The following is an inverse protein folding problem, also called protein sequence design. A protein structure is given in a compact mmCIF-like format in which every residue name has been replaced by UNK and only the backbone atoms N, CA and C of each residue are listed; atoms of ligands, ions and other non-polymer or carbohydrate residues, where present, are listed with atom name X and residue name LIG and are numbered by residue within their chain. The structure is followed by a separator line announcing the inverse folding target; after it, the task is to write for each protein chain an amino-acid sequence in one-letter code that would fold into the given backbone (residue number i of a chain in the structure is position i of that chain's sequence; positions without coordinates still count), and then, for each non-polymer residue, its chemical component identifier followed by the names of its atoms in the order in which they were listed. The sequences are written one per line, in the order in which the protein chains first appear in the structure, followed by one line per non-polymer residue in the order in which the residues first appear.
data_IF_290683586392
#
_entry.id   IF_290683586392
#
_cell.length_a   1.000
_cell.length_b   1.000
_cell.length_c   1.000
_cell.angle_alpha   90.00
_cell.angle_beta   90.00
_cell.angle_gamma   90.00
#
_symmetry.space_group_name_H-M   'P 1'
#
loop_
_entity.id
_entity.type
_entity.pdbx_description
1 polymer ?
#
# COMPACT_ATOMS: atom_id res chain seq x y z
N UNK A 1 6.89 38.89 -79.69
CA UNK A 1 6.46 39.48 -78.29
C UNK A 1 5.67 38.61 -77.32
N UNK A 2 6.57 39.05 -76.14
CA UNK A 2 6.39 37.97 -75.00
C UNK A 2 6.45 36.39 -74.56
N UNK A 3 7.10 35.73 -73.84
CA UNK A 3 8.03 36.07 -72.62
C UNK A 3 8.26 35.27 -72.14
N UNK A 4 9.21 35.17 -71.04
CA UNK A 4 10.37 34.38 -70.76
C UNK A 4 9.33 32.98 -69.50
N UNK A 5 9.97 32.13 -69.30
CA UNK A 5 10.47 31.13 -67.90
C UNK A 5 9.19 31.51 -66.79
N UNK A 6 8.76 30.60 -65.94
CA UNK A 6 10.22 29.46 -65.76
C UNK A 6 9.68 28.00 -65.17
N UNK A 7 10.43 27.00 -65.26
CA UNK A 7 10.12 25.19 -64.46
C UNK A 7 9.57 25.50 -62.63
N UNK A 8 9.17 24.45 -62.96
CA UNK A 8 8.84 23.53 -61.67
C UNK A 8 9.22 22.57 -61.32
N UNK A 9 10.58 22.45 -60.69
CA UNK A 9 11.31 21.55 -60.19
C UNK A 9 10.40 20.65 -59.06
N UNK A 10 9.24 19.76 -59.38
CA UNK A 10 8.17 18.98 -58.34
C UNK A 10 9.96 18.02 -57.90
N UNK A 11 9.93 17.97 -56.71
CA UNK A 11 10.80 17.18 -55.76
C UNK A 11 9.32 16.85 -54.68
N UNK A 12 8.88 15.68 -54.85
CA UNK A 12 8.26 15.30 -53.86
C UNK A 12 8.51 13.86 -53.96
N UNK A 13 9.03 13.23 -52.96
CA UNK A 13 9.57 12.16 -52.77
C UNK A 13 8.77 11.39 -51.62
N UNK A 14 7.41 11.06 -52.00
CA UNK A 14 6.91 10.20 -51.19
C UNK A 14 7.44 9.05 -50.68
N UNK A 15 8.43 9.22 -49.59
CA UNK A 15 8.25 8.01 -48.93
C UNK A 15 7.14 7.20 -47.84
N UNK A 16 6.51 6.75 -48.54
CA UNK A 16 5.86 6.20 -47.73
C UNK A 16 6.25 4.92 -47.25
N UNK A 17 6.95 5.54 -45.32
CA UNK A 17 7.55 4.63 -44.33
C UNK A 17 6.32 3.40 -44.42
N UNK A 18 6.65 2.57 -44.66
CA UNK A 18 5.57 1.56 -44.46
C UNK A 18 5.74 0.84 -42.85
N UNK A 19 4.95 1.69 -41.78
CA UNK A 19 4.81 0.89 -40.48
C UNK A 19 4.41 -0.34 -40.25
N UNK A 20 5.49 -1.60 -40.31
CA UNK A 20 5.41 -3.00 -40.37
C UNK A 20 4.85 -2.77 -38.32
N UNK A 21 3.64 -3.11 -38.57
CA UNK A 21 2.55 -3.53 -37.37
C UNK A 21 2.99 -4.99 -37.46
N UNK A 22 4.41 -5.52 -36.64
CA UNK A 22 4.73 -6.83 -36.09
C UNK A 22 3.40 -7.28 -35.03
N UNK A 23 2.99 -8.39 -35.22
CA UNK A 23 2.16 -9.40 -34.90
C UNK A 23 2.90 -9.70 -33.66
N UNK A 24 1.78 -9.43 -32.65
CA UNK A 24 2.28 -9.92 -31.01
C UNK A 24 1.27 -11.22 -30.73
N UNK A 25 2.63 -11.92 -30.20
CA UNK A 25 2.29 -13.36 -30.11
C UNK A 25 0.94 -13.37 -28.43
N UNK A 26 0.02 -13.97 -28.57
CA UNK A 26 -0.95 -13.77 -27.75
C UNK A 26 -0.36 -15.14 -26.27
N UNK A 27 -0.49 -14.43 -25.20
CA UNK A 27 -0.01 -15.32 -24.07
C UNK A 27 -1.03 -15.87 -22.68
N UNK A 28 -2.10 -15.84 -23.19
CA UNK A 28 -2.90 -16.59 -22.19
C UNK A 28 -2.83 -17.83 -22.69
N UNK A 29 -2.94 -19.15 -21.83
CA UNK A 29 -2.65 -19.79 -21.31
C UNK A 29 -3.76 -20.72 -21.55
N UNK A 30 -4.13 -21.70 -22.29
CA UNK A 30 -4.93 -22.11 -22.48
C UNK A 30 -5.48 -23.43 -21.30
N UNK A 31 -6.78 -23.56 -21.16
CA UNK A 31 -7.06 -24.71 -20.15
C UNK A 31 -7.29 -24.19 -18.44
N UNK A 32 -6.45 -22.46 -18.09
CA UNK A 32 -6.76 -21.77 -17.09
C UNK A 32 -7.48 -21.07 -17.17
N UNK A 33 -8.10 -20.76 -15.72
CA UNK A 33 -9.08 -19.84 -15.92
C UNK A 33 -8.29 -18.27 -15.99
N UNK A 34 -9.02 -17.25 -16.95
CA UNK A 34 -8.13 -15.63 -17.16
C UNK A 34 -8.79 -15.24 -14.94
N UNK A 35 -7.65 -14.48 -14.77
CA UNK A 35 -7.78 -13.43 -13.98
C UNK A 35 -7.66 -11.90 -14.35
N UNK A 36 -8.60 -11.04 -13.86
CA UNK A 36 -8.83 -9.58 -14.14
C UNK A 36 -8.96 -9.08 -12.96
N UNK A 37 -8.32 -7.33 -13.44
CA UNK A 37 -8.19 -7.08 -12.85
C UNK A 37 -9.54 -5.87 -13.52
N UNK A 38 -10.62 -6.06 -12.45
CA UNK A 38 -12.19 -4.82 -12.82
C UNK A 38 -11.82 -3.59 -12.96
N UNK A 39 -11.51 -3.37 -11.87
CA UNK A 39 -11.22 -1.44 -11.62
C UNK A 39 -10.18 -1.50 -10.51
N UNK A 40 -9.48 -0.17 -10.72
CA UNK A 40 -8.68 0.25 -9.26
C UNK A 40 -9.21 1.54 -8.76
N UNK A 41 -8.54 1.89 -7.48
CA UNK A 41 -8.58 3.02 -6.91
C UNK A 41 -7.30 3.25 -5.99
N UNK A 42 -7.15 4.81 -5.64
CA UNK A 42 -6.32 4.80 -4.61
C UNK A 42 -6.50 6.31 -3.84
N UNK A 43 -6.18 6.54 -2.77
CA UNK A 43 -6.04 8.14 -2.45
C UNK A 43 -5.19 8.92 -2.77
N UNK A 44 -5.52 10.46 -2.75
CA UNK A 44 -4.10 10.73 -3.39
C UNK A 44 -2.93 10.88 -2.72
N UNK A 45 -1.32 10.53 -3.18
CA UNK A 45 -0.21 10.66 -2.07
C UNK A 45 0.13 12.31 -2.19
N UNK A 46 0.25 12.11 -0.82
CA UNK A 46 0.54 13.55 0.00
C UNK A 46 1.99 13.48 0.75
N UNK A 47 2.74 14.02 0.56
CA UNK A 47 3.50 14.65 1.70
C UNK A 47 3.52 14.55 3.20
N UNK A 48 4.62 13.56 3.56
CA UNK A 48 3.80 12.80 5.08
C UNK A 48 4.13 14.65 6.40
N UNK A 49 3.64 13.85 7.03
CA UNK A 49 3.38 15.44 8.06
C UNK A 49 1.98 16.35 7.43
N UNK A 50 1.84 16.04 6.31
CA UNK A 50 1.19 17.25 5.93
C UNK A 50 -0.59 17.09 5.99
N UNK A 51 -1.30 16.54 5.48
CA UNK A 51 -3.04 17.04 5.31
C UNK A 51 -3.43 16.02 6.04
N UNK A 52 -2.50 14.50 6.05
CA UNK A 52 -3.06 13.17 6.19
C UNK A 52 -2.99 13.22 8.20
N UNK A 53 -1.66 14.09 8.45
CA UNK A 53 -0.93 13.99 10.04
C UNK A 53 -1.83 13.61 10.79
N UNK A 54 -3.31 13.74 10.88
CA UNK A 54 -3.76 13.55 12.17
C UNK A 54 -4.50 12.52 12.00
N UNK A 55 -4.68 11.36 11.23
CA UNK A 55 -5.34 10.13 10.37
C UNK A 55 -4.34 9.35 11.30
N UNK A 56 -5.27 7.92 11.02
CA UNK A 56 -4.48 6.35 11.58
C UNK A 56 -4.21 5.48 9.84
N UNK A 57 -3.13 5.13 9.88
CA UNK A 57 -3.38 4.40 8.96
C UNK A 57 -4.45 3.65 8.12
N UNK A 58 -5.37 2.41 8.79
CA UNK A 58 -6.08 2.18 8.67
C UNK A 58 -7.25 3.24 8.38
N UNK A 59 -7.60 4.68 8.56
CA UNK A 59 -8.51 5.35 7.69
C UNK A 59 -7.74 5.48 6.68
N UNK A 60 -7.06 5.80 5.79
CA UNK A 60 -6.26 5.94 4.93
C UNK A 60 -7.06 4.81 4.01
N UNK A 61 -6.67 3.50 4.22
CA UNK A 61 -7.34 2.58 3.83
C UNK A 61 -8.73 2.12 3.70
N UNK A 62 -9.35 2.25 4.84
CA UNK A 62 -10.85 2.47 4.30
C UNK A 62 -11.34 3.42 3.65
N UNK A 63 -10.56 5.00 3.79
CA UNK A 63 -10.97 5.32 2.34
C UNK A 63 -10.80 5.54 0.88
N UNK A 64 -9.85 4.54 0.91
CA UNK A 64 -9.34 3.60 -0.92
C UNK A 64 -10.69 2.69 -0.91
N UNK A 65 -10.74 1.81 0.25
CA UNK A 65 -11.96 0.58 -0.08
C UNK A 65 -13.00 1.60 0.35
N UNK A 66 -13.39 2.23 0.60
CA UNK A 66 -14.70 2.93 0.09
C UNK A 66 -15.06 3.61 -0.92
N UNK A 67 -13.70 4.34 -1.80
CA UNK A 67 -13.68 4.95 -2.91
C UNK A 67 -13.60 3.63 -3.98
N UNK A 68 -13.69 2.64 -3.84
CA UNK A 68 -13.37 1.63 -4.72
C UNK A 68 -14.74 0.49 -4.58
N UNK A 69 -15.69 0.66 -3.42
CA UNK A 69 -17.01 0.34 -3.59
C UNK A 69 -18.33 1.52 -4.08
N UNK A 70 -17.67 2.54 -3.69
CA UNK A 70 -18.30 3.71 -4.28
C UNK A 70 -18.13 3.90 -5.80
N UNK A 71 -16.83 3.82 -6.54
CA UNK A 71 -16.74 3.55 -8.14
C UNK A 71 -16.94 2.36 -8.71
N UNK A 72 -16.98 1.04 -8.11
CA UNK A 72 -17.52 0.20 -8.93
C UNK A 72 -18.94 -0.31 -8.31
N UNK A 73 -19.78 -0.38 -7.32
CA UNK A 73 -21.32 -0.43 -7.24
C UNK A 73 -21.15 -1.90 -6.55
N UNK A 74 -19.90 -2.80 -6.65
CA UNK A 74 -20.09 -3.66 -5.94
C UNK A 74 -20.73 -4.08 -4.64
N UNK A 75 -21.86 -5.34 -4.47
CA UNK A 75 -22.64 -5.19 -3.19
C UNK A 75 -21.62 -5.65 -2.25
N UNK A 76 -21.40 -4.90 -0.78
CA UNK A 76 -20.58 -5.84 0.53
C UNK A 76 -20.17 -6.99 0.65
N UNK A 77 -20.92 -7.99 0.21
CA UNK A 77 -20.67 -9.47 -0.11
C UNK A 77 -19.79 -10.03 -0.88
N UNK A 78 -19.98 -9.48 -2.02
CA UNK A 78 -19.71 -9.87 -3.52
C UNK A 78 -18.30 -10.47 -3.91
N UNK A 79 -17.56 -10.17 -2.39
CA UNK A 79 -16.17 -10.55 -2.59
C UNK A 79 -15.83 -11.68 -1.09
N UNK A 80 -14.82 -12.55 -1.78
CA UNK A 80 -14.21 -13.92 -1.03
C UNK A 80 -13.54 -13.38 0.01
N UNK A 81 -12.30 -12.35 0.11
CA UNK A 81 -10.80 -12.13 0.60
C UNK A 81 -10.70 -10.80 0.06
N UNK A 82 -10.06 -10.06 1.22
CA UNK A 82 -9.60 -9.12 1.40
C UNK A 82 -8.00 -9.06 1.69
N UNK A 83 -7.13 -8.68 1.19
CA UNK A 83 -5.91 -8.28 1.45
C UNK A 83 -4.92 -7.27 1.29
N UNK A 84 -4.71 -6.64 2.40
CA UNK A 84 -3.93 -5.35 2.15
C UNK A 84 -2.05 -5.33 2.38
N UNK A 85 -1.33 -4.83 1.78
CA UNK A 85 -0.38 -4.63 2.12
C UNK A 85 0.29 -3.24 3.02
N UNK A 86 0.88 -3.24 4.31
CA UNK A 86 1.56 -2.77 4.23
C UNK A 86 2.78 -2.69 5.17
N UNK A 87 4.14 -1.73 5.42
CA UNK A 87 5.11 -1.99 6.08
C UNK A 87 5.21 -1.67 7.43
N UNK A 88 4.89 -0.17 7.83
CA UNK A 88 4.67 0.49 8.89
C UNK A 88 3.74 -0.01 9.94
N UNK A 89 3.38 -0.80 10.57
CA UNK A 89 2.18 -1.73 11.30
C UNK A 89 2.03 -0.71 12.55
N UNK A 90 0.67 -0.22 12.38
CA UNK A 90 -0.05 0.48 13.64
C UNK A 90 -0.41 -0.56 14.97
N UNK A 91 -0.13 -0.50 16.05
CA UNK A 91 0.06 -1.81 17.41
C UNK A 91 -1.66 -1.54 17.65
N UNK A 92 -2.09 -0.70 16.94
CA UNK A 92 -3.77 -1.10 17.51
C UNK A 92 -4.44 -1.57 16.34
N UNK A 93 -3.92 -1.85 15.55
CA UNK A 93 -4.65 -2.30 14.46
C UNK A 93 -3.55 -3.58 13.38
N UNK A 94 -3.15 -4.27 14.00
CA UNK A 94 -2.43 -5.29 13.47
C UNK A 94 -2.54 -5.53 12.36
N UNK A 95 -4.30 -6.23 11.88
CA UNK A 95 -4.38 -6.44 10.76
C UNK A 95 -5.13 -5.66 10.10
N UNK A 96 -4.78 -4.90 9.45
CA UNK A 96 -5.14 -3.36 8.88
C UNK A 96 -6.38 -3.70 7.64
N UNK A 97 -5.96 -4.94 7.37
CA UNK A 97 -7.12 -5.38 6.20
C UNK A 97 -7.90 -5.89 6.46
N UNK A 98 -8.56 -5.61 7.92
CA UNK A 98 -9.54 -6.35 8.43
C UNK A 98 -10.29 -4.78 8.96
N UNK A 99 -9.72 -4.41 10.02
CA UNK A 99 -10.18 -3.09 10.33
C UNK A 99 -10.96 -2.13 9.77
N UNK A 100 -9.91 -2.45 8.48
CA UNK A 100 -10.16 -1.28 7.44
C UNK A 100 -11.64 -2.24 6.55
N UNK A 101 -11.48 -3.27 6.61
CA UNK A 101 -12.71 -3.29 5.63
C UNK A 101 -14.00 -3.84 6.65
N UNK A 102 -13.89 -3.68 7.70
CA UNK A 102 -15.09 -3.78 8.14
C UNK A 102 -15.29 -2.06 8.34
N UNK A 103 -14.47 -1.12 8.93
CA UNK A 103 -14.60 0.30 8.87
C UNK A 103 -15.19 0.64 7.26
N UNK A 104 -15.04 0.31 6.58
CA UNK A 104 -15.49 0.57 4.98
C UNK A 104 -16.89 -0.22 4.89
N UNK A 105 -17.31 -1.45 5.26
CA UNK A 105 -18.66 -1.25 4.71
C UNK A 105 -18.60 -2.70 4.68
N UNK A 106 -17.50 -3.10 4.51
CA UNK A 106 -17.78 -5.10 4.06
C UNK A 106 -18.36 -5.84 5.10
N UNK A 107 -19.14 -6.88 4.74
CA UNK A 107 -19.27 -8.37 5.09
C UNK A 107 -18.38 -8.52 6.30
N UNK A 108 -19.17 -8.82 7.55
CA UNK A 108 -18.16 -9.60 8.65
C UNK A 108 -17.52 -10.53 8.49
N UNK A 109 -18.39 -11.73 7.47
CA UNK A 109 -18.15 -12.80 7.06
C UNK A 109 -17.02 -13.38 5.94
N UNK A 110 -16.17 -11.96 5.93
CA UNK A 110 -15.20 -11.81 4.65
C UNK A 110 -14.45 -11.99 5.43
N UNK A 111 -13.28 -12.76 5.10
CA UNK A 111 -11.42 -13.17 6.16
C UNK A 111 -10.57 -11.51 5.50
N UNK A 112 -10.18 -11.37 5.71
CA UNK A 112 -9.28 -10.47 5.43
C UNK A 112 -7.51 -10.63 6.22
N UNK A 113 -6.46 -10.18 5.70
CA UNK A 113 -5.49 -10.40 6.59
C UNK A 113 -4.58 -9.59 5.37
N UNK A 114 -3.42 -8.74 6.56
CA UNK A 114 -2.58 -7.88 6.33
C UNK A 114 -0.59 -8.98 6.11
N UNK A 115 -0.68 -8.27 4.74
CA UNK A 115 0.96 -8.63 4.05
C UNK A 115 2.03 -7.53 4.40
N UNK A 116 3.39 -8.24 4.49
CA UNK A 116 4.31 -6.87 4.52
C UNK A 116 5.44 -7.51 4.15
N UNK A 117 6.03 -7.00 2.84
CA UNK A 117 7.14 -7.25 2.53
C UNK A 117 7.59 -5.77 1.36
N UNK A 118 7.94 -5.00 2.78
CA UNK A 118 8.63 -3.37 2.08
C UNK A 118 7.98 -2.93 1.33
N UNK A 119 8.27 -2.35 -0.03
CA UNK A 119 8.10 -1.71 -0.94
C UNK A 119 7.09 -2.55 -1.37
N UNK A 120 7.07 -3.56 -1.88
CA UNK A 120 6.29 -4.08 -2.60
C UNK A 120 5.27 -4.89 -2.14
N UNK A 121 4.98 -4.92 -0.85
CA UNK A 121 3.79 -5.46 0.29
C UNK A 121 2.36 -5.26 -0.46
N UNK A 122 2.20 -4.49 -0.86
CA UNK A 122 0.81 -4.33 -2.10
C UNK A 122 0.80 -5.39 -3.30
N UNK A 123 2.23 -5.50 -3.71
CA UNK A 123 2.27 -6.07 -5.35
C UNK A 123 2.30 -7.94 -4.54
N UNK A 124 2.58 -8.24 -3.08
CA UNK A 124 2.36 -9.54 -2.36
C UNK A 124 0.51 -9.35 -2.52
N UNK A 125 0.30 -8.38 -1.85
CA UNK A 125 -0.96 -8.38 -1.21
C UNK A 125 -2.22 -8.97 -3.08
N UNK A 126 -1.86 -8.28 -4.04
CA UNK A 126 -2.26 -8.60 -5.46
C UNK A 126 -2.06 -10.21 -6.25
N UNK A 127 -0.54 -10.34 -5.88
CA UNK A 127 0.03 -11.80 -6.05
C UNK A 127 -0.36 -12.89 -4.87
N UNK A 128 -1.24 -12.60 -3.75
CA UNK A 128 -1.65 -13.89 -2.95
C UNK A 128 -2.88 -13.53 -3.52
N UNK A 129 -3.84 -12.71 -3.60
CA UNK A 129 -5.27 -12.48 -4.18
C UNK A 129 -5.50 -13.68 -5.46
N UNK A 130 -4.46 -13.26 -6.70
CA UNK A 130 -4.38 -13.77 -7.54
C UNK A 130 -3.96 -15.17 -7.57
N UNK A 131 -3.37 -16.02 -6.54
CA UNK A 131 -3.27 -17.27 -5.91
C UNK A 131 -4.28 -18.26 -5.37
N UNK A 132 -5.08 -17.20 -4.62
CA UNK A 132 -6.30 -17.66 -4.08
C UNK A 132 -7.62 -17.84 -5.34
N UNK A 133 -7.01 -16.87 -6.69
CA UNK A 133 -8.34 -17.18 -7.70
C UNK A 133 -7.75 -18.56 -8.57
N UNK A 134 -6.64 -18.35 -8.40
CA UNK A 134 -5.92 -19.70 -9.76
C UNK A 134 -6.62 -20.79 -8.93
N UNK A 135 -6.48 -21.04 -7.51
CA UNK A 135 -6.29 -22.16 -6.73
C UNK A 135 -7.81 -22.75 -6.49
N UNK A 136 -9.12 -21.88 -6.67
CA UNK A 136 -9.99 -21.66 -7.05
C UNK A 136 -10.79 -21.75 -5.55
N UNK A 137 -10.08 -21.05 -4.48
CA UNK A 137 -10.31 -20.67 -3.41
C UNK A 137 -11.07 -19.77 -3.06
N UNK A 138 -11.13 -18.91 -3.81
CA UNK A 138 -12.12 -17.76 -3.76
C UNK A 138 -12.22 -17.08 -5.27
N UNK A 139 -13.54 -16.69 -5.67
CA UNK A 139 -14.19 -16.04 -7.19
C UNK A 139 -13.30 -14.50 -7.54
N UNK A 140 -13.75 -13.58 -6.13
CA UNK A 140 -13.30 -12.62 -6.27
C UNK A 140 -12.55 -11.60 -4.87
N UNK A 141 -11.55 -11.33 -5.10
CA UNK A 141 -10.49 -11.03 -3.70
C UNK A 141 -10.02 -9.03 -4.19
N UNK A 142 -10.63 -8.53 -2.83
CA UNK A 142 -9.85 -7.05 -3.07
C UNK A 142 -8.26 -6.93 -2.76
N UNK A 143 -7.68 -6.69 -3.26
CA UNK A 143 -6.05 -6.28 -2.99
C UNK A 143 -5.77 -4.86 -3.25
N UNK A 144 -5.02 -4.23 -2.09
CA UNK A 144 -4.40 -3.33 -2.13
C UNK A 144 -3.55 -3.15 -1.24
N UNK A 145 -3.09 -2.09 -0.25
CA UNK A 145 -1.85 -1.38 0.16
C UNK A 145 -2.08 0.08 0.95
N UNK A 146 -1.73 0.15 2.15
CA UNK A 146 -1.84 1.30 2.95
C UNK A 146 -0.35 1.54 3.36
N UNK A 147 0.00 2.86 3.26
CA UNK A 147 1.44 3.39 4.20
C UNK A 147 0.98 4.37 4.78
N UNK A 148 1.81 4.53 5.86
CA UNK A 148 1.51 6.14 6.56
C UNK A 148 2.14 6.41 7.56
N UNK A 149 3.63 7.28 7.18
CA UNK A 149 4.88 7.63 7.28
C UNK A 149 4.75 9.21 8.16
N UNK A 150 3.49 9.47 8.73
CA UNK A 150 3.10 10.65 9.61
C UNK A 150 3.44 10.39 11.00
N UNK A 151 3.25 8.94 11.38
CA UNK A 151 3.32 8.87 12.94
C UNK A 151 3.98 7.49 13.08
N UNK A 152 5.26 7.69 12.67
CA UNK A 152 6.26 6.37 13.21
C UNK A 152 6.84 6.13 14.14
N UNK A 153 6.55 5.02 14.58
CA UNK A 153 6.64 4.66 15.59
C UNK A 153 7.93 4.53 16.61
N UNK A 154 8.40 5.57 17.51
CA UNK A 154 9.79 5.76 17.77
C UNK A 154 10.17 4.73 19.00
N UNK A 155 11.55 4.44 18.24
CA UNK A 155 12.33 3.25 19.27
C UNK A 155 13.15 4.05 20.63
N UNK A 156 12.57 3.89 21.29
CA UNK A 156 13.46 3.90 22.66
C UNK A 156 14.37 2.77 23.30
N UNK A 157 15.70 2.65 24.19
CA UNK A 157 16.37 2.10 24.64
C UNK A 157 15.90 0.98 24.97
N UNK A 158 16.60 -0.36 25.54
CA UNK A 158 16.00 -1.52 26.03
C UNK A 158 15.80 -0.57 28.14
N UNK A 159 16.88 -0.29 28.44
CA UNK A 159 16.74 0.54 29.45
C UNK A 159 15.51 1.24 29.86
N UNK A 160 14.91 2.39 29.20
CA UNK A 160 14.14 3.42 28.81
C UNK A 160 13.08 2.77 29.02
N UNK A 161 12.83 1.41 28.10
CA UNK A 161 11.08 0.74 27.53
C UNK A 161 10.75 0.25 29.08
N UNK A 162 12.08 -0.59 29.49
CA UNK A 162 12.29 -1.21 31.11
C UNK A 162 11.21 -0.63 32.20
N UNK A 163 12.34 1.00 32.32
CA UNK A 163 11.70 2.04 33.13
C UNK A 163 10.12 2.38 33.00
N UNK A 164 9.89 2.52 31.33
CA UNK A 164 8.66 3.62 31.19
C UNK A 164 7.83 1.87 31.62
N UNK A 165 7.51 0.88 31.04
CA UNK A 165 6.89 -0.43 31.82
C UNK A 165 6.62 -0.44 33.41
N UNK A 166 8.15 -0.20 34.04
CA UNK A 166 7.55 -0.54 34.98
C UNK A 166 6.97 0.65 36.38
N UNK A 167 7.70 1.84 35.87
CA UNK A 167 6.14 3.26 36.12
C UNK A 167 4.85 3.00 35.91
N UNK A 168 4.62 2.57 34.85
CA UNK A 168 3.25 2.41 34.47
C UNK A 168 2.39 1.02 35.31
N UNK A 169 3.53 0.52 35.95
CA UNK A 169 3.07 -0.81 37.29
C UNK A 169 3.40 -0.32 38.73
N UNK A 170 4.05 0.70 39.03
CA UNK A 170 4.31 0.97 40.45
C UNK A 170 3.48 1.67 40.70
N UNK A 171 2.98 0.98 42.10
CA UNK A 171 1.78 1.86 43.00
C UNK A 171 2.04 2.58 43.94
N UNK A 172 3.65 2.49 44.14
CA UNK A 172 3.79 3.52 45.28
C UNK A 172 4.03 4.70 44.79
N UNK A 173 4.27 5.96 45.23
CA UNK A 173 4.43 7.45 44.77
C UNK A 173 5.81 7.21 44.85
N UNK A 174 6.83 6.72 45.88
CA UNK A 174 7.97 6.51 46.07
C UNK A 174 8.78 6.08 45.30
N UNK A 175 8.04 5.10 44.98
CA UNK A 175 9.01 4.18 43.21
C UNK A 175 8.41 5.13 41.90
N UNK A 176 7.37 5.87 41.77
CA UNK A 176 7.31 6.53 40.86
C UNK A 176 8.25 7.81 40.36
N UNK A 177 8.46 8.46 41.85
CA UNK A 177 9.45 9.53 41.79
C UNK A 177 11.08 9.07 41.17
N UNK A 178 11.41 7.67 41.65
CA UNK A 178 12.36 7.30 41.75
C UNK A 178 12.88 6.70 40.13
N UNK A 179 11.81 6.38 39.67
CA UNK A 179 11.73 5.96 37.90
C UNK A 179 11.65 6.77 37.24
N UNK A 180 11.07 7.63 37.64
CA UNK A 180 11.10 9.57 36.90
C UNK A 180 12.19 9.85 36.37
N UNK A 181 13.11 9.77 37.69
CA UNK A 181 14.06 10.53 37.97
C UNK A 181 15.20 9.84 36.77
N UNK A 182 15.25 8.81 37.04
CA UNK A 182 16.02 7.37 35.42
C UNK A 182 15.45 7.80 34.31
N UNK A 183 14.26 8.30 34.19
CA UNK A 183 13.48 8.48 32.82
C UNK A 183 14.28 9.54 32.13
N UNK A 184 14.96 10.38 32.81
CA UNK A 184 15.43 11.79 31.67
C UNK A 184 17.05 11.57 31.65
N UNK A 185 17.64 10.79 32.32
CA UNK A 185 19.01 10.24 31.89
C UNK A 185 18.99 9.26 30.95
N UNK A 186 17.73 9.01 30.19
CA UNK A 186 17.80 7.78 28.73
C UNK A 186 16.77 8.26 28.21
N UNK A 187 16.52 9.54 27.69
CA UNK A 187 15.35 9.69 26.87
C UNK A 187 15.92 9.55 25.63
N UNK A 188 17.12 9.57 24.88
CA UNK A 188 17.70 9.95 24.10
C UNK A 188 17.15 8.56 23.11
N UNK A 189 16.37 8.95 21.90
CA UNK A 189 15.90 7.93 20.96
C UNK A 189 16.64 7.31 20.00
N UNK A 190 16.58 6.19 19.68
CA UNK A 190 17.39 4.88 19.46
C UNK A 190 17.30 5.64 17.86
N UNK A 191 17.71 6.07 16.73
CA UNK A 191 17.92 6.14 15.17
C UNK A 191 18.31 4.91 14.87
N UNK A 192 17.31 3.91 14.01
CA UNK A 192 18.07 2.88 13.42
C UNK A 192 18.82 3.12 12.66
N UNK A 193 20.10 3.18 12.90
CA UNK A 193 21.70 3.51 11.95
C UNK A 193 21.56 2.37 11.16
N UNK A 194 20.90 1.90 10.03
CA UNK A 194 21.27 0.92 9.16
C UNK A 194 22.21 1.59 8.05
N UNK A 195 23.46 0.58 8.52
CA UNK A 195 24.36 0.42 7.68
C UNK A 195 25.91 0.14 8.74
N UNK A 196 26.08 -0.93 9.45
CA UNK A 196 27.37 -1.64 10.18
C UNK A 196 26.97 -2.99 10.07
N UNK A 197 27.85 -3.56 9.21
CA UNK A 197 27.87 -5.10 8.95
C UNK A 197 28.53 -5.63 10.35
N UNK A 198 26.99 -6.14 10.86
CA UNK A 198 28.11 -7.15 11.91
C UNK A 198 28.77 -8.38 11.48
N UNK A 199 29.87 -8.40 11.15
CA UNK A 199 30.90 -9.31 11.24
C UNK A 199 30.88 -10.38 12.30
#
# INVERSE_FOLDING_TARGET
MVSEQPGSLTTSVHLHAQVQTKSKKTLAKPGVKNIVLVDGVRTPFLLSGTTYADLMPHDLARAALQGLLHRTGLPKDAVDFIIYGTVIQEVKTSNIAREASLGAGFSDRIPAHTVTMACISSNVAMTTGAGLIASGQCDAVVAGGVEFMSDVPIRHSRKMRKTMLALNKAKSLGQRLSLIGSIMAHLTPEVHTHLTPHT
#
